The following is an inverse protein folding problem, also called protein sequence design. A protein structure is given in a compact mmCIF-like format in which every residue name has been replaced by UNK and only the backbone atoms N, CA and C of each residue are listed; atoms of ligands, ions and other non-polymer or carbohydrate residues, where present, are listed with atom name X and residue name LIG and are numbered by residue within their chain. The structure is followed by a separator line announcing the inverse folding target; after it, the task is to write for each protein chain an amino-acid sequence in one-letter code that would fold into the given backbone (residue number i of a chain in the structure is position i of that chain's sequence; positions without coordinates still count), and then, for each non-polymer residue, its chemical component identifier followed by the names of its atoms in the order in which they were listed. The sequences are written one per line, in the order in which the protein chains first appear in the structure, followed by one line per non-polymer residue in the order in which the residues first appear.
data_IF_330725393790
#
_entry.id   IF_330725393790
#
_cell.length_a   1.000
_cell.length_b   1.000
_cell.length_c   1.000
_cell.angle_alpha   90.00
_cell.angle_beta   90.00
_cell.angle_gamma   90.00
#
_symmetry.space_group_name_H-M   'P 1'
#
loop_
_entity.id
_entity.type
_entity.pdbx_description
1 polymer ?
#
# COMPACT_ATOMS: atom_id res chain seq x y z
N UNK A 1 -8.63 -0.68 -12.37
CA UNK A 1 -7.57 -1.41 -13.78
C UNK A 1 -8.17 -2.92 -12.75
N UNK A 2 -8.21 -3.30 -11.68
CA UNK A 2 -8.29 -4.92 -11.48
C UNK A 2 -9.63 -5.30 -11.87
N UNK A 3 -11.10 -4.62 -12.27
CA UNK A 3 -12.01 -5.26 -12.85
C UNK A 3 -11.70 -5.94 -14.19
N UNK A 4 -11.06 -4.82 -15.25
CA UNK A 4 -10.79 -5.37 -16.19
C UNK A 4 -9.34 -5.98 -16.51
N UNK A 5 -8.44 -6.36 -15.79
CA UNK A 5 -7.37 -7.25 -16.16
C UNK A 5 -7.63 -8.70 -14.97
N UNK A 6 -8.27 -8.83 -14.17
CA UNK A 6 -7.89 -9.92 -13.02
C UNK A 6 -9.45 -10.06 -12.97
N UNK A 7 -10.57 -9.72 -13.36
CA UNK A 7 -12.03 -9.67 -13.18
C UNK A 7 -12.54 -9.66 -11.88
N UNK A 8 -11.45 -8.60 -11.18
CA UNK A 8 -11.78 -8.92 -9.49
C UNK A 8 -12.57 -7.70 -9.47
N UNK A 9 -14.39 -7.26 -9.37
CA UNK A 9 -14.91 -6.43 -8.76
C UNK A 9 -14.61 -5.94 -7.40
N UNK A 10 -14.27 -5.63 -6.70
CA UNK A 10 -13.63 -6.18 -5.14
C UNK A 10 -14.31 -5.28 -4.33
N UNK A 11 -14.79 -3.79 -4.83
CA UNK A 11 -15.29 -2.83 -4.50
C UNK A 11 -16.34 -3.07 -4.27
N UNK A 12 -17.40 -4.31 -4.64
CA UNK A 12 -18.65 -4.86 -4.51
C UNK A 12 -18.23 -6.17 -3.41
N UNK A 13 -17.54 -6.65 -2.58
CA UNK A 13 -17.49 -7.25 -1.54
C UNK A 13 -18.12 -6.91 -0.43
N UNK A 14 -18.54 -8.00 0.31
CA UNK A 14 -19.11 -7.56 1.85
C UNK A 14 -18.15 -7.98 2.72
N UNK A 15 -16.46 -7.24 2.61
CA UNK A 15 -15.84 -7.15 3.29
C UNK A 15 -15.60 -6.13 4.69
N UNK A 16 -15.32 -6.26 5.87
CA UNK A 16 -14.92 -4.81 6.75
C UNK A 16 -13.82 -4.16 6.54
N UNK A 17 -12.71 -4.47 5.49
CA UNK A 17 -11.05 -4.45 5.52
C UNK A 17 -10.76 -4.85 3.99
N UNK A 18 -10.03 -3.81 2.75
CA UNK A 18 -9.72 -4.15 1.92
C UNK A 18 -7.99 -3.93 1.95
N UNK A 19 -7.03 -5.04 1.43
CA UNK A 19 -5.91 -4.83 1.39
C UNK A 19 -5.28 -5.21 -0.29
N UNK A 20 -5.44 -4.22 -0.87
CA UNK A 20 -5.26 -4.34 -2.43
C UNK A 20 -3.55 -4.08 -2.30
N UNK A 21 -3.03 -4.73 -2.98
CA UNK A 21 -1.98 -4.77 -3.26
C UNK A 21 -1.12 -4.09 -4.34
N UNK A 22 -0.54 -2.72 -3.75
CA UNK A 22 -0.03 -1.78 -4.79
C UNK A 22 1.09 -1.84 -5.22
N UNK A 23 1.91 -2.72 -6.57
CA UNK A 23 2.61 -3.57 -7.06
C UNK A 23 3.55 -1.77 -7.95
N UNK A 24 4.15 -1.08 -7.38
CA UNK A 24 4.80 0.16 -8.33
C UNK A 24 5.82 0.03 -9.01
N UNK A 25 6.59 -1.14 -8.53
CA UNK A 25 7.75 -1.27 -9.29
C UNK A 25 7.52 -2.70 -10.92
N UNK A 26 6.15 -3.47 -10.55
CA UNK A 26 5.49 -4.60 -11.79
C UNK A 26 5.36 -3.57 -12.77
N UNK A 27 5.05 -1.73 -12.49
CA UNK A 27 4.12 -0.76 -12.93
C UNK A 27 5.42 -0.06 -13.97
N UNK A 28 6.50 0.02 -13.44
CA UNK A 28 7.43 0.20 -13.66
C UNK A 28 7.47 2.06 -12.86
N UNK A 29 6.67 1.99 -12.10
CA UNK A 29 5.84 3.57 -11.59
C UNK A 29 7.06 3.51 -10.23
N UNK A 30 7.05 4.92 -10.18
CA UNK A 30 7.93 5.63 -8.64
C UNK A 30 7.23 5.18 -7.53
N UNK A 31 7.73 4.95 -6.71
CA UNK A 31 6.66 4.58 -5.21
C UNK A 31 5.68 6.16 -4.82
N UNK A 32 5.75 7.35 -5.35
CA UNK A 32 4.88 8.61 -5.42
C UNK A 32 3.39 7.87 -5.87
N UNK A 33 3.37 6.65 -6.74
CA UNK A 33 2.19 6.16 -7.55
C UNK A 33 1.34 5.63 -6.54
N UNK A 34 2.22 5.27 -5.35
CA UNK A 34 1.02 4.45 -4.75
C UNK A 34 0.10 5.54 -4.02
N UNK A 35 0.83 6.44 -3.42
CA UNK A 35 -0.44 7.71 -3.31
C UNK A 35 -1.68 7.61 -4.66
N UNK A 36 -1.29 7.54 -6.18
CA UNK A 36 -2.49 7.83 -6.85
C UNK A 36 -3.33 6.30 -6.46
N UNK A 37 -2.94 5.16 -6.26
CA UNK A 37 -3.66 3.97 -6.11
C UNK A 37 -3.99 4.18 -5.00
N UNK A 38 -3.67 4.75 -4.08
CA UNK A 38 -4.58 5.11 -2.20
C UNK A 38 -5.71 5.93 -2.56
N UNK A 39 -5.86 6.86 -3.74
CA UNK A 39 -6.92 7.78 -3.42
C UNK A 39 -8.14 7.05 -4.84
N UNK A 40 -7.40 6.05 -5.40
CA UNK A 40 -8.49 5.82 -6.33
C UNK A 40 -9.03 4.60 -5.57
N UNK A 41 -8.45 4.11 -4.48
CA UNK A 41 -8.88 3.01 -3.50
C UNK A 41 -10.30 3.39 -2.97
N UNK A 42 -9.94 4.51 -2.35
CA UNK A 42 -10.41 5.17 -1.40
C UNK A 42 -11.55 5.97 -2.12
N UNK A 43 -11.93 6.39 -3.39
CA UNK A 43 -12.41 6.89 -3.69
C UNK A 43 -13.69 5.65 -3.89
N UNK A 44 -13.34 4.33 -4.19
CA UNK A 44 -14.19 3.43 -5.07
C UNK A 44 -14.75 2.54 -3.88
N UNK A 45 -14.66 2.71 -2.52
CA UNK A 45 -15.23 1.72 -1.06
C UNK A 45 -15.02 3.22 0.16
N UNK A 46 -16.49 3.02 0.59
CA UNK A 46 -16.12 3.29 1.90
C UNK A 46 -15.34 2.93 2.97
N UNK A 47 -15.04 1.24 2.65
CA UNK A 47 -14.51 0.24 3.95
C UNK A 47 -13.15 0.89 3.70
N UNK A 48 -12.68 0.63 4.63
CA UNK A 48 -11.37 1.08 5.27
C UNK A 48 -10.11 0.07 4.23
N UNK A 49 -9.31 0.89 3.88
CA UNK A 49 -8.11 0.35 2.70
C UNK A 49 -6.73 0.49 3.95
N UNK A 50 -5.94 -0.78 3.77
CA UNK A 50 -4.80 -0.73 4.04
C UNK A 50 -4.19 -1.06 3.08
N UNK A 51 -3.07 -0.54 2.71
CA UNK A 51 -2.47 -0.57 1.62
C UNK A 51 -1.01 -1.68 1.65
N UNK A 52 -1.43 -2.79 0.34
CA UNK A 52 -0.46 -4.13 0.39
C UNK A 52 0.69 -3.54 -0.20
N UNK A 53 1.75 -3.12 0.44
CA UNK A 53 2.95 -3.29 -0.32
C UNK A 53 3.91 -4.56 -0.31
N UNK A 54 4.47 -4.72 -1.53
CA UNK A 54 5.39 -5.82 -1.65
C UNK A 54 6.92 -5.38 -1.39
N UNK A 55 7.18 -5.78 -0.41
CA UNK A 55 8.81 -5.44 0.06
C UNK A 55 10.10 -5.32 -0.91
N UNK A 56 10.06 -5.96 -1.92
CA UNK A 56 10.79 -6.69 -2.73
C UNK A 56 11.66 -5.24 -3.36
N UNK A 57 10.24 -4.46 -3.48
CA UNK A 57 9.94 -3.49 -4.91
C UNK A 57 10.89 -1.95 -4.28
N UNK A 58 10.72 -1.93 -2.78
CA UNK A 58 11.72 -0.80 -2.36
C UNK A 58 12.95 -1.17 -2.49
N UNK A 59 13.80 -0.19 -2.63
CA UNK A 59 15.37 0.26 -3.26
C UNK A 59 15.84 0.01 -2.16
N UNK A 60 15.35 1.15 -1.00
CA UNK A 60 15.82 1.31 -0.28
C UNK A 60 14.81 1.41 1.60
N UNK A 61 15.64 1.39 2.62
CA UNK A 61 14.87 1.92 3.88
C UNK A 61 14.12 3.29 3.69
N UNK A 62 14.59 4.37 3.20
CA UNK A 62 14.02 5.64 3.01
C UNK A 62 13.11 5.60 2.12
N UNK A 63 13.23 4.86 1.08
CA UNK A 63 12.64 4.84 -0.40
C UNK A 63 10.64 4.35 0.43
N UNK A 64 11.34 3.31 1.65
CA UNK A 64 9.84 2.83 2.33
C UNK A 64 9.30 3.52 3.10
N UNK A 65 10.09 4.19 3.46
CA UNK A 65 9.65 5.58 4.81
C UNK A 65 8.82 6.17 3.67
N UNK A 66 9.23 6.74 3.26
CA UNK A 66 8.20 7.51 1.98
C UNK A 66 7.31 7.21 1.47
N UNK A 67 6.98 5.52 1.37
CA UNK A 67 5.52 5.22 0.57
C UNK A 67 4.62 4.69 1.92
N UNK A 68 5.24 4.23 3.36
CA UNK A 68 4.71 4.64 4.48
C UNK A 68 4.02 5.80 4.65
N UNK A 69 5.01 7.19 4.75
CA UNK A 69 3.88 8.32 4.85
C UNK A 69 3.17 8.89 3.55
N UNK A 70 3.64 8.64 2.69
CA UNK A 70 2.34 8.62 1.08
C UNK A 70 1.05 7.90 1.56
N UNK A 71 1.11 6.75 2.17
CA UNK A 71 0.08 5.56 2.20
C UNK A 71 -1.13 6.48 3.54
N UNK A 72 0.15 6.95 4.38
CA UNK A 72 -0.86 7.46 5.74
C UNK A 72 -1.36 8.82 5.28
N UNK A 73 -0.80 9.78 4.71
CA UNK A 73 -1.16 11.40 3.94
C UNK A 73 -2.19 11.05 3.19
N UNK A 74 -2.13 9.97 2.36
CA UNK A 74 -3.70 9.66 1.35
C UNK A 74 -4.75 9.01 2.16
N UNK A 75 -4.91 8.79 3.42
CA UNK A 75 -5.62 7.87 4.27
C UNK A 75 -6.09 7.11 4.19
N UNK A 76 -5.24 6.29 3.73
CA UNK A 76 -4.98 4.85 3.99
C UNK A 76 -5.11 4.32 5.65
N UNK A 77 -6.00 3.58 6.19
CA UNK A 77 -6.18 2.74 7.56
C UNK A 77 -5.06 2.13 8.04
N UNK A 78 -4.14 1.51 6.93
CA UNK A 78 -2.81 1.18 7.53
C UNK A 78 -1.94 0.38 6.15
N UNK A 79 -1.05 -0.37 6.25
CA UNK A 79 -0.42 -1.01 5.19
C UNK A 79 -0.11 -2.85 5.84
N UNK A 80 -0.20 -3.26 4.93
CA UNK A 80 0.20 -5.23 4.37
C UNK A 80 1.02 -4.88 4.48
N UNK A 81 2.23 -5.55 4.68
CA UNK A 81 3.94 -5.87 4.11
C UNK A 81 3.65 -7.96 3.80
N UNK A 82 4.10 -7.55 2.81
CA UNK A 82 4.55 -8.78 1.80
C UNK A 82 5.53 -9.03 1.26
N UNK A 83 5.98 -10.56 1.46
CA UNK A 83 6.87 -11.33 1.23
C UNK A 83 8.06 -11.11 2.44
N UNK A 84 9.75 -11.53 2.06
CA UNK A 84 10.79 -11.03 3.22
C UNK A 84 11.04 -9.58 3.59
N UNK A 85 11.18 -9.11 4.82
CA UNK A 85 11.38 -8.06 5.31
C UNK A 85 12.34 -7.87 5.98
N UNK A 86 13.21 -7.41 5.70
CA UNK A 86 14.81 -6.75 5.87
C UNK A 86 15.21 -6.56 7.33
N UNK A 87 15.92 -6.29 8.24
CA UNK A 87 16.18 -6.06 9.68
C UNK A 87 16.14 -4.43 9.86
N UNK A 88 16.43 -3.71 8.69
CA UNK A 88 16.77 -2.20 8.17
C UNK A 88 15.29 -1.53 7.86
N UNK A 89 14.66 -2.49 7.04
CA UNK A 89 13.11 -2.78 6.79
C UNK A 89 12.31 -2.47 7.95
N UNK A 90 11.99 -3.27 9.26
CA UNK A 90 11.75 -3.51 9.86
C UNK A 90 11.83 -2.25 11.09
N UNK A 91 13.14 -1.99 11.28
CA UNK A 91 13.62 -1.00 12.02
C UNK A 91 12.11 0.52 11.69
N UNK A 92 12.33 0.90 10.39
CA UNK A 92 11.62 1.82 9.52
C UNK A 92 10.44 1.58 9.75
N UNK A 93 9.95 0.59 10.00
CA UNK A 93 8.40 0.36 10.05
C UNK A 93 8.12 0.07 11.39
N UNK A 94 8.71 -0.10 12.75
CA UNK A 94 8.99 0.34 14.20
C UNK A 94 8.81 1.52 14.66
N UNK A 95 9.37 2.46 14.29
CA UNK A 95 9.71 3.89 14.01
C UNK A 95 8.21 4.45 13.42
N UNK A 96 8.10 4.23 12.21
CA UNK A 96 6.85 4.42 12.17
C UNK A 96 5.43 4.38 12.57
N UNK A 97 5.48 3.03 13.17
CA UNK A 97 4.46 2.32 13.90
C UNK A 97 4.45 3.46 15.16
N UNK A 98 5.42 3.46 15.36
CA UNK A 98 5.47 4.35 17.06
C UNK A 98 5.03 5.99 17.41
N UNK A 99 4.54 6.38 15.64
CA UNK A 99 4.76 7.85 15.49
C UNK A 99 3.49 8.38 15.36
N UNK A 100 2.11 6.91 14.66
CA UNK A 100 0.84 7.35 14.71
C UNK A 100 0.10 7.24 15.93
#
# INVERSE_FOLDING_TARGET
MARKICRQDWDKWSLDLFCPMIYHSFYNEPVEWIGKCMLENIAATPVPICAGLYMPAFKSPAEFAQGLQIVKERGGAGVSLFDAVGEDYWQVFREFVSSV
#
